data_IF_217666371112
#
_entry.id   IF_217666371112
#
_cell.length_a   1.000
_cell.length_b   1.000
_cell.length_c   1.000
_cell.angle_alpha   90.00
_cell.angle_beta   90.00
_cell.angle_gamma   90.00
#
_symmetry.space_group_name_H-M   'P 1'
#
loop_
_entity.id
_entity.type
_entity.pdbx_description
1 polymer ?
#
# COMPACT_ATOMS: atom_id res chain seq x y z
N UNK A 1 48.76 32.75 -11.35
CA UNK A 1 49.15 33.42 -10.62
C UNK A 1 49.38 34.48 -11.22
N UNK A 2 48.82 35.88 -10.90
CA UNK A 2 47.43 36.68 -10.21
C UNK A 2 46.29 37.13 -10.91
N UNK A 3 45.07 37.03 -10.08
CA UNK A 3 44.58 37.96 -9.24
C UNK A 3 44.62 39.09 -9.58
N UNK A 4 43.06 39.55 -10.16
CA UNK A 4 42.32 39.99 -8.90
C UNK A 4 40.57 40.75 -9.95
N UNK A 5 39.48 40.75 -10.10
CA UNK A 5 38.75 39.75 -8.34
C UNK A 5 37.74 41.26 -7.90
N UNK A 6 36.75 41.42 -8.73
CA UNK A 6 35.02 42.65 -8.29
C UNK A 6 34.22 41.87 -8.47
N UNK A 7 33.58 41.07 -7.68
CA UNK A 7 31.97 40.83 -7.77
C UNK A 7 31.31 41.98 -7.02
N UNK A 8 30.26 42.87 -7.66
CA UNK A 8 29.37 43.52 -6.69
C UNK A 8 27.90 43.15 -7.54
N UNK A 9 27.05 42.51 -7.25
CA UNK A 9 25.66 42.14 -7.14
C UNK A 9 25.35 40.91 -6.10
N UNK A 10 24.68 41.75 -5.36
CA UNK A 10 24.33 41.16 -3.84
C UNK A 10 22.62 41.21 -4.62
N UNK A 11 21.71 40.72 -4.30
CA UNK A 11 20.53 40.95 -4.28
C UNK A 11 19.31 40.50 -2.75
N UNK A 12 18.45 41.56 -2.56
CA UNK A 12 18.40 42.19 -1.19
C UNK A 12 17.78 40.92 0.06
N UNK A 13 18.11 40.45 1.02
CA UNK A 13 17.05 39.79 1.73
C UNK A 13 16.25 40.25 2.42
N UNK A 14 15.00 39.87 2.08
CA UNK A 14 13.98 40.44 3.00
C UNK A 14 13.56 39.72 3.39
N UNK A 15 14.22 39.36 4.99
CA UNK A 15 13.41 38.25 5.74
C UNK A 15 12.51 39.60 6.72
N UNK A 16 11.28 38.40 6.64
CA UNK A 16 9.98 38.79 7.67
C UNK A 16 10.28 38.38 8.84
N UNK A 17 10.13 40.07 9.72
CA UNK A 17 9.43 40.42 10.91
C UNK A 17 8.93 38.95 11.97
N UNK A 18 9.92 38.61 12.27
CA UNK A 18 9.81 37.54 14.29
C UNK A 18 9.57 38.94 14.97
N UNK A 19 8.44 38.88 15.19
CA UNK A 19 7.64 39.74 16.23
C UNK A 19 6.67 38.31 16.84
N UNK A 20 7.21 37.58 17.84
CA UNK A 20 6.07 37.00 18.56
C UNK A 20 5.83 36.85 20.01
N UNK A 21 5.63 37.95 20.92
CA UNK A 21 5.82 38.01 21.95
C UNK A 21 5.05 37.16 23.03
N UNK A 22 6.00 36.69 23.91
CA UNK A 22 5.18 35.73 24.76
C UNK A 22 4.41 36.09 26.03
N UNK A 23 3.41 35.24 25.92
CA UNK A 23 2.67 35.57 27.64
C UNK A 23 1.46 36.47 27.56
N UNK A 24 0.65 36.02 28.97
CA UNK A 24 -0.28 35.02 29.37
C UNK A 24 -1.57 34.86 29.54
N UNK A 25 -2.15 33.60 30.35
CA UNK A 25 -3.27 33.53 30.40
C UNK A 25 -4.04 34.36 31.18
N UNK A 26 -5.23 34.55 30.89
CA UNK A 26 -6.24 35.36 31.38
C UNK A 26 -7.61 34.72 31.51
N UNK A 27 -8.22 34.33 32.80
CA UNK A 27 -9.45 33.89 32.88
C UNK A 27 -10.22 35.01 33.43
N UNK A 28 -10.88 35.44 32.86
CA UNK A 28 -12.34 36.53 33.00
C UNK A 28 -13.18 35.47 32.69
N UNK A 29 -14.29 34.69 33.14
CA UNK A 29 -15.30 35.18 34.24
C UNK A 29 -16.42 36.08 34.09
N UNK A 30 -17.69 36.24 33.27
CA UNK A 30 -18.52 36.55 34.42
C UNK A 30 -19.56 36.90 33.24
N UNK A 31 -20.94 36.81 33.33
CA UNK A 31 -22.17 38.00 33.34
C UNK A 31 -23.51 37.11 32.00
N UNK A 32 -24.60 36.56 31.91
CA UNK A 32 -25.28 36.48 32.97
C UNK A 32 -26.44 35.42 32.37
N UNK A 33 -27.17 34.77 33.11
CA UNK A 33 -27.97 34.80 34.05
C UNK A 33 -29.42 35.21 33.07
N UNK A 34 -29.69 33.55 33.28
CA UNK A 34 -31.07 33.54 32.93
C UNK A 34 -31.88 32.48 33.25
N UNK A 35 -32.50 32.50 34.81
CA UNK A 35 -33.28 31.73 35.11
C UNK A 35 -33.46 30.05 34.91
N UNK A 36 -33.56 29.17 35.77
CA UNK A 36 -34.38 28.42 36.60
C UNK A 36 -35.51 28.80 36.25
N UNK A 37 -36.28 27.93 35.78
CA UNK A 37 -37.70 27.91 35.41
C UNK A 37 -38.26 25.79 35.60
N UNK A 38 -37.59 25.34 36.75
CA UNK A 38 -38.15 24.59 37.07
C UNK A 38 -40.05 24.28 36.80
N UNK A 39 -41.14 24.54 36.05
CA UNK A 39 -42.38 24.09 35.61
C UNK A 39 -42.25 22.69 35.10
N UNK A 40 -42.52 21.79 36.42
CA UNK A 40 -43.17 20.69 36.08
C UNK A 40 -44.63 20.87 35.30
N UNK A 41 -44.69 20.90 33.92
CA UNK A 41 -46.04 20.17 32.82
C UNK A 41 -45.76 19.25 32.59
N UNK A 42 -46.95 17.97 33.23
CA UNK A 42 -47.57 17.27 32.90
C UNK A 42 -48.03 17.42 31.85
N UNK A 43 -47.39 17.28 30.35
CA UNK A 43 -47.66 18.05 29.26
C UNK A 43 -48.42 16.38 28.87
N UNK A 44 -49.47 16.59 28.31
CA UNK A 44 -51.04 16.37 27.67
C UNK A 44 -50.49 16.53 26.44
N UNK A 45 -50.67 15.33 26.11
CA UNK A 45 -50.16 14.57 24.61
C UNK A 45 -51.13 15.66 23.46
N UNK A 46 -50.92 16.67 23.45
CA UNK A 46 -51.67 17.43 22.34
C UNK A 46 -51.11 17.06 20.91
N UNK A 47 -51.73 17.08 20.14
CA UNK A 47 -50.97 16.24 18.52
C UNK A 47 -50.30 17.94 17.90
N UNK A 48 -49.48 17.70 17.80
CA UNK A 48 -48.54 18.72 16.39
C UNK A 48 -49.98 18.92 15.62
N UNK A 49 -49.48 19.64 14.56
CA UNK A 49 -50.51 20.11 13.48
C UNK A 49 -49.69 18.97 12.68
N UNK A 50 -50.43 18.08 11.42
CA UNK A 50 -49.88 17.27 10.52
C UNK A 50 -48.87 18.05 9.33
N UNK A 51 -49.01 18.95 9.55
CA UNK A 51 -48.03 19.92 8.66
C UNK A 51 -46.70 20.11 9.37
N UNK A 52 -46.55 20.50 10.19
CA UNK A 52 -44.79 20.77 10.89
C UNK A 52 -44.53 19.58 10.86
N UNK A 53 -45.28 18.21 11.37
CA UNK A 53 -44.53 16.58 11.51
C UNK A 53 -44.17 16.25 10.46
N UNK A 54 -44.60 16.38 8.95
CA UNK A 54 -44.40 16.46 7.55
C UNK A 54 -43.28 16.88 7.09
N UNK A 55 -43.16 18.25 7.59
CA UNK A 55 -41.72 18.94 7.39
C UNK A 55 -40.46 18.33 8.05
N UNK A 56 -40.66 18.50 9.62
CA UNK A 56 -39.53 17.49 10.26
C UNK A 56 -39.14 15.96 9.25
N UNK A 57 -40.10 15.34 9.15
CA UNK A 57 -39.58 13.98 8.29
C UNK A 57 -39.21 13.88 7.02
N UNK A 58 -39.43 15.23 6.38
CA UNK A 58 -38.41 15.65 4.74
C UNK A 58 -37.07 15.98 4.78
N UNK A 59 -37.09 17.12 6.26
CA UNK A 59 -35.94 17.39 7.20
C UNK A 59 -34.95 16.12 7.05
N UNK A 60 -35.35 15.23 8.14
CA UNK A 60 -34.63 14.32 8.50
C UNK A 60 -34.12 13.30 6.76
N UNK A 61 -35.06 13.34 6.21
CA UNK A 61 -35.10 12.40 4.93
C UNK A 61 -34.06 13.02 4.00
N UNK A 62 -33.61 14.41 3.73
CA UNK A 62 -32.53 14.98 3.25
C UNK A 62 -31.51 15.20 4.22
N UNK A 63 -31.13 14.71 5.42
CA UNK A 63 -30.17 14.75 5.93
C UNK A 63 -29.57 13.11 5.69
N UNK A 64 -30.72 11.99 5.76
CA UNK A 64 -30.20 10.27 4.90
C UNK A 64 -29.01 10.67 3.90
N UNK A 65 -30.09 11.69 3.03
CA UNK A 65 -29.33 11.55 1.02
C UNK A 65 -28.46 12.31 1.72
N UNK A 66 -27.81 13.23 2.22
CA UNK A 66 -26.41 14.27 2.55
C UNK A 66 -25.29 13.20 2.93
N UNK A 67 -26.02 12.72 4.27
CA UNK A 67 -25.01 11.70 4.63
C UNK A 67 -24.54 10.29 3.64
N UNK A 68 -25.86 9.68 3.35
CA UNK A 68 -25.56 8.75 1.61
C UNK A 68 -24.43 9.36 1.16
N UNK A 69 -24.47 10.69 0.44
CA UNK A 69 -23.21 11.19 -0.43
C UNK A 69 -22.37 11.73 0.05
N UNK A 70 -22.22 12.16 1.83
CA UNK A 70 -20.80 12.16 2.37
C UNK A 70 -19.83 10.90 2.70
N UNK A 71 -20.65 9.55 2.47
CA UNK A 71 -19.96 8.21 2.75
C UNK A 71 -19.92 7.67 1.43
N UNK A 72 -20.16 8.45 0.30
CA UNK A 72 -19.78 7.50 -1.24
C UNK A 72 -18.93 8.27 -1.69
N UNK A 73 -18.67 9.79 -1.03
CA UNK A 73 -17.53 10.42 -1.12
C UNK A 73 -16.12 9.71 -0.63
N UNK A 74 -16.19 9.56 0.52
CA UNK A 74 -15.41 8.46 1.36
C UNK A 74 -14.93 7.71 1.03
N UNK A 75 -16.36 6.61 0.75
CA UNK A 75 -15.43 5.34 -0.04
C UNK A 75 -14.83 5.91 -1.62
N UNK A 76 -14.86 6.47 -1.79
CA UNK A 76 -14.01 7.11 -3.10
C UNK A 76 -13.04 7.22 -3.02
N UNK A 77 -12.54 8.48 -1.36
CA UNK A 77 -11.29 8.71 -0.95
C UNK A 77 -10.72 7.39 -0.58
N UNK A 78 -11.50 6.47 -0.34
CA UNK A 78 -11.05 5.10 0.06
C UNK A 78 -9.99 4.41 -1.02
N UNK A 79 -11.07 4.27 -2.15
CA UNK A 79 -9.68 3.80 -2.87
C UNK A 79 -8.79 4.22 -3.89
N UNK A 80 -8.51 5.64 -3.76
CA UNK A 80 -7.87 6.70 -4.18
C UNK A 80 -6.32 6.43 -3.24
N UNK A 81 -7.21 6.22 -1.68
CA UNK A 81 -5.72 6.14 -0.70
C UNK A 81 -4.53 4.48 -0.77
N UNK A 82 -6.31 3.61 -0.76
CA UNK A 82 -5.86 2.62 -1.29
C UNK A 82 -4.60 2.76 -2.39
N UNK A 83 -5.12 2.79 -3.58
CA UNK A 83 -3.92 3.42 -5.07
C UNK A 83 -2.61 3.75 -4.21
N UNK A 84 -2.55 4.84 -3.48
CA UNK A 84 -1.63 5.98 -3.04
C UNK A 84 -0.92 4.37 -2.62
N UNK A 85 -1.20 3.41 -1.27
CA UNK A 85 -0.42 2.90 -0.32
C UNK A 85 -0.16 1.88 -1.17
N UNK A 86 -1.04 1.21 -2.17
CA UNK A 86 -0.65 0.13 -3.23
C UNK A 86 0.59 0.64 -4.00
N UNK A 87 0.95 1.79 -4.80
CA UNK A 87 1.81 2.27 -4.97
C UNK A 87 3.04 2.66 -4.54
N UNK A 88 2.74 2.73 -3.08
CA UNK A 88 4.16 3.31 -2.00
C UNK A 88 4.58 1.89 -2.18
N UNK A 89 3.99 1.17 -1.80
CA UNK A 89 4.51 -0.86 -1.28
C UNK A 89 5.13 -1.47 -2.21
N UNK A 90 4.79 -1.28 -3.23
CA UNK A 90 5.61 -1.68 -4.74
C UNK A 90 6.70 -0.82 -5.27
N UNK A 91 6.90 0.69 -4.92
CA UNK A 91 8.32 1.41 -4.75
C UNK A 91 9.09 0.80 -3.95
N UNK A 92 8.60 0.59 -2.14
CA UNK A 92 9.42 -0.44 -1.45
C UNK A 92 10.38 -0.98 -1.13
N UNK A 93 9.06 -2.13 -2.36
CA UNK A 93 9.41 -3.38 -2.69
C UNK A 93 10.61 -3.60 -3.64
N UNK A 94 10.44 -2.45 -4.77
CA UNK A 94 11.41 -2.14 -6.04
C UNK A 94 12.82 -1.51 -5.39
N UNK A 95 13.28 -0.86 -4.55
CA UNK A 95 14.03 -0.14 -3.58
C UNK A 95 14.65 -1.34 -3.15
N UNK A 96 13.99 -2.39 -2.55
CA UNK A 96 14.72 -3.59 -1.62
C UNK A 96 15.03 -4.36 -2.35
N UNK A 97 14.59 -4.62 -3.77
CA UNK A 97 14.85 -5.57 -4.84
C UNK A 97 16.52 -4.65 -4.86
N UNK A 98 16.87 -3.88 -5.50
CA UNK A 98 17.95 -3.17 -5.91
C UNK A 98 18.78 -3.19 -4.82
N UNK A 99 18.38 -3.01 -3.69
CA UNK A 99 19.05 -3.04 -2.60
C UNK A 99 19.95 -4.51 -2.46
N UNK A 100 19.12 -5.81 -2.42
CA UNK A 100 19.62 -7.37 -2.48
C UNK A 100 20.14 -7.26 -3.63
N UNK A 101 20.21 -6.92 -4.70
CA UNK A 101 20.86 -6.81 -6.13
C UNK A 101 22.67 -5.96 -6.09
N UNK A 102 22.31 -5.39 -5.33
CA UNK A 102 23.45 -4.58 -4.91
C UNK A 102 24.77 -5.08 -3.67
N UNK A 103 23.83 -5.54 -3.01
CA UNK A 103 24.69 -6.10 -2.02
C UNK A 103 25.35 -7.94 -2.80
N UNK A 104 24.76 -8.56 -3.60
CA UNK A 104 25.16 -9.32 -4.56
C UNK A 104 26.27 -9.24 -5.34
N UNK A 105 26.13 -7.94 -5.86
CA UNK A 105 27.66 -7.50 -6.69
C UNK A 105 28.53 -6.98 -6.18
N UNK A 106 28.40 -5.99 -4.71
CA UNK A 106 29.31 -5.99 -3.83
C UNK A 106 30.27 -7.32 -3.11
N UNK A 107 29.39 -8.13 -2.87
CA UNK A 107 29.72 -10.01 -2.58
C UNK A 107 31.08 -10.44 -4.42
N UNK A 108 30.23 -10.09 -4.98
CA UNK A 108 30.91 -10.79 -6.28
C UNK A 108 32.40 -9.59 -6.41
N UNK A 109 32.47 -8.45 -6.19
CA UNK A 109 33.41 -7.28 -6.31
C UNK A 109 34.52 -7.95 -5.29
N UNK A 110 34.45 -7.87 -4.29
CA UNK A 110 35.03 -8.49 -3.00
C UNK A 110 35.91 -9.92 -3.89
N UNK A 111 34.92 -10.68 -4.33
CA UNK A 111 35.57 -11.87 -4.69
C UNK A 111 36.95 -11.91 -5.30
N UNK A 112 36.44 -10.87 -6.70
CA UNK A 112 37.02 -10.82 -7.89
C UNK A 112 38.04 -9.67 -7.56
N UNK A 113 38.17 -9.08 -6.20
CA UNK A 113 39.65 -8.24 -5.90
C UNK A 113 40.24 -8.89 -4.92
N UNK A 114 39.70 -10.11 -4.64
CA UNK A 114 40.80 -10.99 -3.49
C UNK A 114 41.88 -12.20 -4.67
N UNK A 115 40.78 -12.40 -6.01
CA UNK A 115 41.35 -13.06 -7.09
C UNK A 115 41.96 -12.26 -7.66
N UNK A 116 42.28 -11.25 -8.31
CA UNK A 116 43.22 -9.96 -8.73
C UNK A 116 44.33 -9.81 -7.98
N UNK A 117 43.97 -9.91 -7.03
CA UNK A 117 45.37 -9.24 -5.80
C UNK A 117 46.26 -10.83 -5.50
N UNK A 118 45.64 -11.82 -5.27
CA UNK A 118 46.01 -13.74 -5.46
C UNK A 118 46.95 -13.29 -6.40
N UNK A 119 46.56 -13.23 -7.95
CA UNK A 119 47.25 -13.46 -9.13
C UNK A 119 47.70 -12.19 -9.26
N UNK A 120 48.10 -10.86 -9.05
CA UNK A 120 48.87 -10.30 -9.29
C UNK A 120 50.23 -10.62 -8.33
N UNK A 121 50.01 -10.96 -7.20
CA UNK A 121 51.08 -11.47 -6.00
C UNK A 121 51.65 -12.85 -6.51
N UNK A 122 51.16 -14.01 -6.98
CA UNK A 122 51.72 -15.01 -7.63
C UNK A 122 52.59 -14.58 -9.04
N UNK A 123 52.15 -13.73 -9.90
CA UNK A 123 53.24 -12.91 -10.82
C UNK A 123 54.30 -12.47 -10.00
N UNK A 124 53.92 -11.35 -9.15
CA UNK A 124 55.16 -10.61 -8.88
C UNK A 124 56.55 -11.59 -7.99
N UNK A 125 55.74 -12.78 -7.50
CA UNK A 125 56.14 -13.81 -7.19
C UNK A 125 57.58 -14.26 -8.04
N UNK A 126 56.81 -14.58 -9.19
CA UNK A 126 57.39 -15.19 -10.63
C UNK A 126 57.69 -14.38 -10.75
N UNK A 127 58.00 -12.83 -11.21
CA UNK A 127 59.08 -12.68 -11.99
C UNK A 127 60.57 -12.20 -10.97
N UNK A 128 59.79 -12.06 -9.66
CA UNK A 128 61.45 -12.40 -9.01
C UNK A 128 62.12 -13.36 -8.85
N UNK A 129 61.63 -14.64 -8.82
CA UNK A 129 62.26 -15.55 -9.16
C UNK A 129 62.78 -16.37 -10.49
N UNK A 130 62.48 -15.57 -11.62
CA UNK A 130 63.03 -15.58 -12.40
C UNK A 130 63.82 -15.03 -12.76
N UNK A 131 64.70 -13.71 -11.68
CA UNK A 131 65.82 -12.67 -11.98
C UNK A 131 67.16 -13.56 -11.14
N UNK A 132 66.11 -14.53 -10.65
CA UNK A 132 67.67 -15.48 -9.65
C UNK A 132 68.02 -16.72 -10.56
N UNK A 133 67.81 -16.70 -11.62
CA UNK A 133 68.11 -17.21 -12.90
C UNK A 133 69.46 -15.76 -13.57
N UNK A 134 70.49 -15.56 -12.39
CA UNK A 134 70.80 -14.55 -12.77
C UNK A 134 71.29 -14.10 -14.40
N UNK A 135 71.20 -12.66 -14.51
CA UNK A 135 71.39 -12.22 -15.94
C UNK A 135 72.68 -12.56 -16.77
N UNK A 136 73.54 -12.82 -16.16
CA UNK A 136 75.15 -13.40 -16.06
C UNK A 136 74.96 -14.40 -16.97
N UNK A 137 74.00 -15.59 -16.01
CA UNK A 137 74.23 -17.07 -16.82
C UNK A 137 73.62 -17.04 -18.40
N UNK A 138 72.87 -16.04 -18.87
CA UNK A 138 71.85 -15.75 -19.86
C UNK A 138 72.66 -14.62 -20.23
N UNK A 139 73.20 -13.58 -20.12
CA UNK A 139 74.31 -13.37 -20.89
C UNK A 139 75.21 -13.87 -21.40
N UNK A 140 75.95 -14.58 -21.12
CA UNK A 140 76.98 -15.35 -21.82
C UNK A 140 76.35 -16.90 -22.47
N UNK A 141 74.76 -16.86 -22.46
CA UNK A 141 74.06 -17.85 -23.26
C UNK A 141 72.92 -17.22 -24.22
N UNK A 142 72.42 -16.16 -24.58
CA UNK A 142 71.49 -15.91 -25.33
C UNK A 142 72.11 -14.91 -26.37
N UNK A 143 71.37 -15.37 -27.63
CA UNK A 143 71.82 -15.02 -29.06
C UNK A 143 71.43 -13.94 -29.40
N UNK A 144 70.84 -13.02 -28.80
CA UNK A 144 70.50 -11.67 -29.10
C UNK A 144 69.62 -10.66 -28.20
N UNK A 145 70.26 -9.47 -28.08
CA UNK A 145 69.73 -7.90 -26.89
C UNK A 145 68.21 -8.31 -27.41
N UNK A 146 67.65 -8.52 -28.48
CA UNK A 146 66.42 -7.90 -28.90
C UNK A 146 65.12 -8.62 -28.27
N UNK A 147 65.49 -9.74 -28.15
CA UNK A 147 64.46 -10.83 -27.53
C UNK A 147 64.72 -10.24 -25.83
N UNK A 148 65.35 -10.07 -24.99
CA UNK A 148 65.37 -9.48 -23.72
C UNK A 148 64.61 -7.92 -23.92
N UNK A 149 64.92 -7.31 -24.49
CA UNK A 149 63.82 -6.25 -24.37
C UNK A 149 62.69 -6.20 -24.99
N UNK A 150 62.53 -7.08 -25.45
CA UNK A 150 60.23 -7.64 -26.13
C UNK A 150 60.11 -8.65 -24.22
N UNK A 151 60.85 -9.53 -24.08
CA UNK A 151 60.37 -10.18 -22.72
C UNK A 151 60.51 -8.85 -21.66
N UNK A 152 60.75 -7.85 -21.41
CA UNK A 152 60.80 -6.65 -20.34
C UNK A 152 59.31 -6.08 -20.43
N UNK A 153 59.54 -5.72 -22.23
CA UNK A 153 58.05 -4.87 -22.74
C UNK A 153 57.13 -6.08 -21.95
N UNK A 154 56.92 -6.70 -22.47
CA UNK A 154 55.56 -7.99 -21.87
C UNK A 154 55.38 -7.57 -20.67
N UNK A 155 56.57 -7.97 -19.70
CA UNK A 155 56.39 -8.10 -18.36
C UNK A 155 55.57 -6.88 -17.65
N UNK A 156 56.68 -5.27 -18.19
CA UNK A 156 55.95 -4.23 -18.13
C UNK A 156 54.06 -4.37 -18.68
N UNK A 157 53.83 -4.62 -19.30
CA UNK A 157 52.47 -4.45 -19.76
C UNK A 157 51.48 -5.19 -19.38
N UNK A 158 52.04 -6.71 -18.27
CA UNK A 158 51.38 -7.56 -17.59
C UNK A 158 51.19 -6.55 -16.37
N UNK A 159 52.03 -6.20 -16.46
CA UNK A 159 52.22 -5.38 -14.70
C UNK A 159 51.03 -4.14 -14.47
N UNK A 160 51.35 -3.32 -15.75
CA UNK A 160 50.38 -2.51 -16.06
C UNK A 160 48.46 -2.87 -16.36
N UNK A 161 48.25 -3.78 -16.56
CA UNK A 161 46.93 -4.32 -16.79
C UNK A 161 46.50 -4.84 -15.69
N UNK A 162 47.25 -5.44 -14.53
CA UNK A 162 46.93 -6.13 -13.12
C UNK A 162 46.86 -5.16 -12.30
N UNK A 163 46.91 -3.92 -12.86
CA UNK A 163 46.80 -2.62 -11.70
C UNK A 163 45.43 -2.16 -12.05
N UNK A 164 45.37 -2.45 -13.68
CA UNK A 164 44.36 -1.74 -14.06
C UNK A 164 43.21 -2.41 -13.77
N UNK A 165 43.41 -3.46 -13.79
CA UNK A 165 42.30 -4.66 -13.58
C UNK A 165 41.85 -4.54 -11.65
N UNK A 166 42.84 -4.31 -10.74
CA UNK A 166 42.64 -3.88 -9.49
C UNK A 166 41.67 -2.63 -9.27
N UNK A 167 42.46 -1.57 -9.96
CA UNK A 167 41.98 -0.21 -9.95
C UNK A 167 40.61 -0.29 -10.69
N UNK A 168 40.40 -0.85 -11.55
CA UNK A 168 38.92 -0.96 -11.80
C UNK A 168 37.86 -1.62 -11.13
N UNK A 169 38.14 -2.42 -10.02
CA UNK A 169 37.31 -3.39 -9.38
C UNK A 169 37.02 -2.86 -7.69
N UNK A 170 38.24 -2.21 -7.86
CA UNK A 170 38.13 -0.77 -6.59
C UNK A 170 37.33 0.13 -7.18
N UNK A 171 37.06 0.48 -7.80
CA UNK A 171 35.84 1.65 -8.80
C UNK A 171 34.63 1.11 -8.83
N UNK A 172 34.64 0.02 -8.89
CA UNK A 172 33.51 -0.79 -9.20
C UNK A 172 32.69 -0.93 -7.59
N UNK A 173 33.51 -1.72 -6.80
CA UNK A 173 33.56 -1.39 -4.99
C UNK A 173 32.63 0.07 -4.44
N UNK A 174 33.79 1.13 -5.10
CA UNK A 174 33.12 2.16 -4.22
C UNK A 174 31.68 2.67 -4.61
N UNK A 175 31.57 2.46 -6.60
CA UNK A 175 30.23 2.93 -6.63
C UNK A 175 29.26 1.86 -6.01
N UNK A 176 29.05 0.68 -5.82
CA UNK A 176 28.62 -0.28 -5.76
C UNK A 176 27.81 0.65 -3.67
N UNK A 177 29.38 0.98 -2.89
CA UNK A 177 29.27 1.56 -1.88
C UNK A 177 27.96 2.82 -1.93
N UNK A 178 28.35 3.75 -2.35
CA UNK A 178 27.90 5.19 -3.00
C UNK A 178 26.52 4.56 -3.08
N UNK A 179 26.24 3.80 -4.44
CA UNK A 179 24.78 3.48 -5.02
C UNK A 179 23.92 2.35 -3.27
N UNK A 180 24.40 1.72 -2.87
CA UNK A 180 24.06 1.21 -1.69
C UNK A 180 23.19 2.78 -0.26
N UNK A 181 24.46 3.40 0.05
CA UNK A 181 23.96 4.27 0.73
C UNK A 181 22.86 5.44 0.06
N UNK A 182 22.69 5.48 -1.14
CA UNK A 182 21.32 6.35 -1.73
C UNK A 182 20.24 5.25 -1.88
N UNK A 183 20.15 3.93 -2.10
CA UNK A 183 19.35 3.22 -2.06
C UNK A 183 18.43 3.14 -0.40
N UNK A 184 19.48 2.70 0.63
CA UNK A 184 19.55 3.07 2.36
C UNK A 184 18.39 4.19 2.33
N UNK A 185 18.71 5.42 1.55
CA UNK A 185 18.27 6.41 1.90
C UNK A 185 16.53 6.48 1.18
N UNK A 186 16.74 6.10 0.22
CA UNK A 186 15.59 5.97 -0.71
C UNK A 186 14.83 4.62 -0.21
N UNK A 187 15.01 3.88 0.73
CA UNK A 187 14.50 2.39 1.26
C UNK A 187 13.38 3.56 2.87
N UNK A 188 14.11 3.97 3.55
CA UNK A 188 14.02 5.23 4.28
C UNK A 188 12.65 6.26 3.96
N UNK A 189 12.88 6.45 2.97
CA UNK A 189 11.61 7.63 2.33
C UNK A 189 10.70 6.64 2.23
N UNK A 190 10.72 5.73 1.42
CA UNK A 190 9.37 4.47 0.65
C UNK A 190 8.98 4.06 1.78
N UNK A 191 9.59 3.80 3.00
CA UNK A 191 9.40 3.42 4.34
C UNK A 191 8.13 4.69 5.31
N UNK A 192 8.64 5.58 5.36
CA UNK A 192 7.65 6.39 5.74
C UNK A 192 6.59 7.17 4.88
N UNK A 193 6.53 6.70 3.56
CA UNK A 193 5.94 7.34 2.49
C UNK A 193 4.67 6.12 3.04
N UNK A 194 4.74 4.83 2.92
CA UNK A 194 3.73 3.37 3.37
C UNK A 194 3.31 3.89 4.55
N UNK A 195 4.05 4.24 5.70
CA UNK A 195 3.66 4.44 7.07
C UNK A 195 2.17 5.61 6.92
N UNK A 196 2.48 6.72 5.92
CA UNK A 196 2.16 8.17 6.06
C UNK A 196 0.74 7.65 5.47
N UNK A 197 0.34 6.76 3.74
CA UNK A 197 -0.23 6.55 3.39
C UNK A 197 -1.24 5.10 3.89
N UNK A 198 -0.76 4.45 4.97
CA UNK A 198 -1.44 3.58 6.37
C UNK A 198 -2.38 4.41 7.09
N UNK A 199 -1.58 5.37 7.80
CA UNK A 199 -2.50 6.22 8.28
C UNK A 199 -3.62 7.05 8.02
N UNK A 200 -3.04 7.50 6.43
CA UNK A 200 -4.59 8.46 5.94
C UNK A 200 -5.62 7.06 5.95
N UNK A 201 -4.88 5.97 5.36
CA UNK A 201 -6.14 5.32 5.05
C UNK A 201 -7.44 4.64 6.28
N UNK A 202 -6.35 4.18 7.08
CA UNK A 202 -6.83 4.31 8.94
C UNK A 202 -7.58 5.63 9.33
N UNK A 203 -7.23 6.60 9.09
CA UNK A 203 -8.11 7.97 9.54
C UNK A 203 -9.59 8.09 8.84
N UNK A 204 -9.63 7.62 6.77
CA UNK A 204 -10.64 7.68 6.56
C UNK A 204 -11.78 6.97 7.00
N UNK A 205 -11.58 5.76 6.91
CA UNK A 205 -12.01 4.55 7.64
C UNK A 205 -12.66 4.65 8.68
N UNK A 206 -11.95 5.32 10.05
CA UNK A 206 -12.72 5.92 10.95
C UNK A 206 -14.14 6.58 10.60
N UNK A 207 -13.55 7.50 10.19
CA UNK A 207 -14.52 8.66 9.57
C UNK A 207 -15.86 8.08 8.75
N UNK A 208 -15.72 6.85 7.94
CA UNK A 208 -16.47 6.03 7.33
C UNK A 208 -17.18 5.82 8.30
N UNK A 209 -16.82 4.72 9.34
CA UNK A 209 -17.31 3.88 10.20
C UNK A 209 -18.82 5.25 11.13
N UNK A 210 -18.14 6.63 11.37
CA UNK A 210 -18.87 7.13 12.32
C UNK A 210 -20.18 8.04 11.17
N UNK A 211 -20.05 8.16 9.70
CA UNK A 211 -20.94 8.58 9.13
C UNK A 211 -22.03 7.18 8.84
N UNK A 212 -21.41 6.08 8.60
CA UNK A 212 -22.32 4.90 8.57
C UNK A 212 -23.27 4.36 10.06
N UNK A 213 -22.54 5.18 11.12
CA UNK A 213 -23.38 4.72 12.35
C UNK A 213 -24.38 6.20 12.46
N UNK A 214 -23.74 7.49 11.67
CA UNK A 214 -24.65 8.28 11.76
C UNK A 214 -26.04 8.25 10.78
N UNK A 215 -25.90 7.75 9.74
CA UNK A 215 -26.74 7.13 8.80
C UNK A 215 -27.80 6.41 9.59
N UNK A 216 -27.08 5.40 10.49
CA UNK A 216 -28.14 4.23 10.88
C UNK A 216 -29.03 4.91 12.02
N UNK A 217 -28.79 5.43 12.40
CA UNK A 217 -29.45 6.46 13.57
C UNK A 217 -30.52 7.32 12.95
N UNK A 218 -30.24 8.43 11.94
CA UNK A 218 -30.81 8.85 10.84
C UNK A 218 -32.39 8.24 10.52
N UNK A 219 -31.55 6.59 9.83
CA UNK A 219 -32.56 6.59 9.03
C UNK A 219 -33.22 5.56 10.62
N UNK A 220 -33.03 5.15 11.69
CA UNK A 220 -33.86 4.88 13.05
C UNK A 220 -34.83 5.52 13.00
N UNK A 221 -34.55 6.78 13.09
CA UNK A 221 -35.54 7.93 13.46
C UNK A 221 -36.58 8.41 12.83
N UNK A 222 -36.21 8.02 10.94
CA UNK A 222 -37.12 8.35 9.82
C UNK A 222 -38.29 7.25 10.12
N UNK A 223 -37.90 5.88 10.79
CA UNK A 223 -39.04 4.64 11.00
C UNK A 223 -39.76 5.10 12.00
N UNK A 224 -39.60 5.75 13.20
CA UNK A 224 -39.99 6.21 14.31
C UNK A 224 -40.56 6.90 13.97
N UNK A 225 -40.17 7.75 13.34
CA UNK A 225 -41.42 9.32 12.69
C UNK A 225 -42.40 8.92 12.21
N UNK A 226 -41.91 7.83 11.15
CA UNK A 226 -42.92 6.93 10.13
C UNK A 226 -44.35 6.19 10.64
N UNK A 227 -43.92 5.68 11.38
CA UNK A 227 -44.90 4.72 12.13
C UNK A 227 -46.22 5.48 12.95
N UNK A 228 -45.02 6.76 14.13
CA UNK A 228 -46.57 7.58 14.34
C UNK A 228 -47.01 8.28 13.44
N UNK A 229 -47.13 8.31 12.55
CA UNK A 229 -48.37 8.85 10.89
C UNK A 229 -48.79 8.17 10.43
N UNK A 230 -49.07 6.83 10.89
CA UNK A 230 -49.91 6.13 10.09
C UNK A 230 -51.50 6.45 11.12
N UNK A 231 -52.48 6.56 9.89
CA UNK A 231 -53.94 6.33 10.56
C UNK A 231 -54.32 4.80 10.73
N UNK A 232 -55.05 4.78 11.74
CA UNK A 232 -55.57 3.55 12.19
C UNK A 232 -56.66 3.32 11.36
N UNK A 233 -56.66 2.66 10.15
CA UNK A 233 -57.81 1.92 8.96
C UNK A 233 -56.79 1.01 7.96
N UNK A 234 -57.71 -0.19 7.97
CA UNK A 234 -57.26 -1.47 7.55
C UNK A 234 -57.34 -1.60 6.23
N UNK A 235 -56.65 -2.73 5.62
CA UNK A 235 -57.39 -3.35 4.32
C UNK A 235 -56.57 -2.51 3.03
N UNK A 236 -56.28 -3.46 1.78
CA UNK A 236 -55.58 -4.63 1.42
C UNK A 236 -54.34 -4.06 1.06
N UNK A 237 -53.14 -5.47 1.20
CA UNK A 237 -52.07 -5.12 0.09
C UNK A 237 -51.85 -5.44 -1.17
N UNK A 238 -51.38 -4.67 -1.75
CA UNK A 238 -50.71 -5.14 -2.92
C UNK A 238 -49.50 -5.34 -3.24
N UNK A 239 -49.02 -6.82 -3.87
CA UNK A 239 -48.22 -7.47 -3.61
C UNK A 239 -47.13 -6.86 -4.96
N UNK A 240 -45.90 -6.00 -5.52
CA UNK A 240 -44.73 -5.85 -6.29
C UNK A 240 -43.99 -6.83 -6.16
N UNK A 241 -43.68 -7.64 -7.01
CA UNK A 241 -42.37 -8.03 -6.81
C UNK A 241 -41.28 -7.36 -7.38
N UNK A 242 -39.84 -7.22 -7.01
CA UNK A 242 -38.61 -6.82 -7.69
C UNK A 242 -38.47 -6.85 -9.27
N UNK A 243 -38.51 -5.73 -10.35
CA UNK A 243 -38.20 -6.98 -11.83
C UNK A 243 -37.21 -7.05 -12.04
N UNK A 244 -37.27 -8.57 -12.23
CA UNK A 244 -36.21 -9.35 -13.46
C UNK A 244 -35.77 -7.63 -14.27
N UNK A 245 -34.59 -7.54 -14.50
CA UNK A 245 -33.57 -6.88 -15.92
C UNK A 245 -32.26 -6.87 -15.59
N UNK A 246 -31.51 -7.76 -16.99
CA UNK A 246 -30.47 -7.56 -17.50
C UNK A 246 -30.65 -6.61 -17.94
N UNK A 247 -29.95 -5.55 -17.83
CA UNK A 247 -29.36 -4.98 -19.08
C UNK A 247 -27.76 -4.65 -19.03
N UNK A 248 -27.25 -4.25 -20.00
CA UNK A 248 -25.70 -4.27 -20.24
C UNK A 248 -25.37 -2.62 -19.98
N UNK A 249 -24.36 -2.26 -19.23
CA UNK A 249 -24.18 -0.51 -19.50
C UNK A 249 -22.70 -0.66 -18.95
N UNK A 250 -21.88 -0.21 -19.93
CA UNK A 250 -20.15 -0.21 -19.48
C UNK A 250 -20.21 0.92 -18.73
N UNK A 251 -19.38 0.74 -17.82
CA UNK A 251 -18.77 1.19 -16.43
C UNK A 251 -17.99 0.68 -15.86
N UNK A 252 -16.28 0.87 -16.11
CA UNK A 252 -15.32 1.24 -15.40
C UNK A 252 -15.08 0.23 -14.05
N UNK A 253 -14.37 -0.99 -13.99
CA UNK A 253 -14.00 -1.24 -12.96
C UNK A 253 -13.86 -2.41 -12.38
N UNK A 254 -15.33 -3.25 -12.82
CA UNK A 254 -15.66 -4.86 -12.42
C UNK A 254 -14.38 -5.43 -13.63
N UNK A 255 -13.92 -6.36 -12.77
CA UNK A 255 -13.37 -7.57 -13.26
C UNK A 255 -13.94 -8.60 -13.93
N UNK A 256 -13.94 -9.20 -14.68
CA UNK A 256 -14.26 -10.59 -15.28
C UNK A 256 -15.17 -11.40 -13.82
N UNK A 257 -14.86 -11.13 -12.62
CA UNK A 257 -15.66 -12.22 -11.74
C UNK A 257 -17.38 -11.91 -11.54
N UNK A 258 -17.54 -10.35 -11.86
CA UNK A 258 -19.45 -10.59 -11.18
C UNK A 258 -20.20 -11.54 -11.68
N UNK A 259 -20.42 -12.14 -12.67
CA UNK A 259 -21.08 -12.92 -13.31
C UNK A 259 -20.99 -14.30 -12.35
N UNK A 260 -19.60 -14.99 -12.37
CA UNK A 260 -19.10 -16.10 -11.26
C UNK A 260 -19.77 -15.77 -9.77
N UNK A 261 -19.42 -14.85 -9.42
CA UNK A 261 -19.86 -14.60 -8.16
C UNK A 261 -20.99 -14.67 -7.79
N UNK A 262 -22.13 -13.99 -8.47
CA UNK A 262 -23.52 -14.25 -8.79
C UNK A 262 -23.62 -15.41 -8.75
N UNK A 263 -23.41 -16.33 -9.82
CA UNK A 263 -23.79 -17.94 -10.27
C UNK A 263 -23.12 -18.74 -8.97
N UNK A 264 -21.98 -18.45 -8.21
CA UNK A 264 -21.42 -19.10 -7.11
C UNK A 264 -22.66 -19.18 -5.84
N UNK A 265 -22.72 -17.51 -6.02
CA UNK A 265 -23.71 -17.54 -4.76
C UNK A 265 -24.77 -17.43 -4.25
N UNK A 266 -25.56 -17.95 -5.48
CA UNK A 266 -26.48 -18.23 -5.64
C UNK A 266 -26.81 -19.84 -5.51
N UNK A 267 -25.78 -20.38 -5.95
CA UNK A 267 -25.30 -21.90 -5.76
C UNK A 267 -25.56 -22.50 -4.22
N UNK A 268 -24.75 -20.86 -3.55
CA UNK A 268 -24.70 -21.65 -2.34
C UNK A 268 -25.47 -20.67 -0.93
N UNK A 269 -26.96 -20.34 -1.50
CA UNK A 269 -27.41 -19.65 -0.58
C UNK A 269 -27.05 -18.24 -0.35
N UNK A 270 -26.01 -17.45 -0.48
CA UNK A 270 -25.48 -16.60 0.15
C UNK A 270 -25.19 -15.31 -0.87
N UNK A 271 -25.12 -13.81 -0.01
CA UNK A 271 -25.24 -12.94 -0.51
C UNK A 271 -23.82 -12.48 -1.72
N UNK A 272 -24.22 -12.61 -3.02
CA UNK A 272 -23.63 -12.35 -4.39
C UNK A 272 -22.81 -11.05 -4.03
N UNK A 273 -23.57 -9.76 -3.65
CA UNK A 273 -23.11 -8.41 -3.33
C UNK A 273 -22.29 -8.51 -1.87
N UNK A 274 -22.52 -9.63 -1.38
CA UNK A 274 -21.22 -9.30 0.08
C UNK A 274 -20.51 -10.31 -0.12
N UNK A 275 -20.28 -11.14 -1.05
CA UNK A 275 -18.85 -12.04 -1.65
C UNK A 275 -18.34 -10.62 -2.43
N UNK A 276 -19.08 -9.93 -3.40
CA UNK A 276 -18.27 -9.14 -3.73
C UNK A 276 -17.62 -8.17 -3.41
N UNK A 277 -18.22 -7.49 -1.98
CA UNK A 277 -17.71 -6.74 -1.46
C UNK A 277 -16.30 -6.68 -0.72
N UNK A 278 -16.28 -8.52 -0.34
CA UNK A 278 -15.54 -9.00 0.39
C UNK A 278 -14.15 -9.55 -0.48
N UNK A 279 -14.49 -9.70 -1.57
CA UNK A 279 -13.27 -10.13 -3.09
C UNK A 279 -12.74 -8.14 -2.86
N UNK A 280 -13.43 -7.59 -3.16
CA UNK A 280 -12.72 -5.67 -2.91
C UNK A 280 -12.54 -5.61 -1.91
N UNK A 281 -12.60 -5.72 -0.94
CA UNK A 281 -11.78 -5.71 0.80
C UNK A 281 -10.34 -6.25 0.25
N UNK A 282 -10.39 -7.41 0.17
CA UNK A 282 -9.20 -8.54 0.27
C UNK A 282 -8.05 -8.06 -0.60
N UNK A 283 -8.26 -8.01 -1.64
CA UNK A 283 -7.46 -7.65 -2.72
C UNK A 283 -7.76 -6.58 -4.24
N UNK A 284 -9.02 -6.15 -3.92
CA UNK A 284 -9.43 -5.30 -5.11
C UNK A 284 -9.42 -6.09 -6.11
N UNK A 285 -10.25 -7.25 -6.61
CA UNK A 285 -10.05 -8.08 -7.46
C UNK A 285 -8.77 -8.61 -8.20
N UNK A 286 -7.65 -8.64 -7.51
CA UNK A 286 -6.75 -9.03 -7.71
C UNK A 286 -6.57 -10.53 -7.52
N UNK A 287 -6.34 -11.62 -8.62
CA UNK A 287 -6.72 -13.18 -8.00
C UNK A 287 -4.94 -13.16 -7.91
N UNK A 288 -3.93 -12.61 -8.61
CA UNK A 288 -2.53 -12.97 -8.27
C UNK A 288 -1.75 -12.66 -7.20
N UNK A 289 -2.70 -11.69 -5.97
CA UNK A 289 -2.10 -10.75 -5.72
C UNK A 289 -1.37 -11.98 -4.28
N UNK A 290 -0.40 -11.33 -3.72
CA UNK A 290 0.02 -12.22 -2.63
C UNK A 290 0.45 -10.94 -1.40
N UNK A 291 -0.11 -11.02 -0.35
CA UNK A 291 0.18 -10.04 0.88
C UNK A 291 1.23 -10.63 1.50
N UNK A 292 2.04 -9.73 2.46
CA UNK A 292 3.28 -10.19 2.99
C UNK A 292 3.12 -10.66 3.99
N UNK A 293 1.84 -11.36 3.91
CA UNK A 293 1.50 -12.32 5.27
C UNK A 293 1.40 -13.91 4.48
N UNK A 294 1.38 -14.06 3.38
CA UNK A 294 0.99 -15.23 2.58
C UNK A 294 -0.11 -15.74 2.17
N UNK A 295 -0.88 -14.45 1.94
CA UNK A 295 -2.21 -14.70 1.61
C UNK A 295 -2.63 -14.95 0.37
N UNK A 296 -3.46 -15.32 -0.60
CA UNK A 296 -3.27 -15.59 -2.02
C UNK A 296 -4.63 -14.94 -2.33
N UNK A 297 -5.09 -13.94 -3.34
CA UNK A 297 -5.74 -14.00 -4.80
C UNK A 297 -6.64 -13.17 -4.05
N UNK A 298 -7.92 -13.25 -4.60
CA UNK A 298 -9.42 -12.92 -4.78
C UNK A 298 -9.44 -12.58 -3.60
N UNK A 299 -9.63 -13.26 -2.44
CA UNK A 299 -10.06 -13.43 -1.27
C UNK A 299 -8.85 -14.02 0.20
N UNK A 300 -7.77 -13.57 -0.35
CA UNK A 300 -6.54 -13.83 0.71
C UNK A 300 -6.97 -14.86 1.06
N UNK A 301 -6.31 -15.88 0.37
CA UNK A 301 -6.51 -17.55 0.90
C UNK A 301 -5.22 -18.14 1.64
N UNK A 302 -4.88 -18.45 3.14
CA UNK A 302 -4.02 -18.78 3.53
C UNK A 302 -3.55 -20.36 2.39
N UNK A 303 -2.61 -21.06 2.40
CA UNK A 303 -1.88 -22.09 1.42
C UNK A 303 -2.47 -23.33 2.51
N UNK A 304 -2.63 -23.12 3.43
CA UNK A 304 -3.18 -24.49 4.50
C UNK A 304 -4.59 -24.76 4.15
N UNK A 305 -5.02 -23.24 4.56
CA UNK A 305 -6.46 -23.36 4.56
C UNK A 305 -7.22 -23.18 3.07
N UNK A 306 -6.57 -23.20 2.19
CA UNK A 306 -6.74 -23.64 0.69
C UNK A 306 -6.75 -25.24 0.24
N UNK A 307 -5.61 -25.61 0.97
CA UNK A 307 -5.74 -27.12 1.00
C UNK A 307 -6.46 -28.11 1.92
N UNK A 308 -7.47 -27.55 2.43
CA UNK A 308 -8.01 -28.29 3.70
C UNK A 308 -8.97 -28.77 2.76
N UNK A 309 -9.56 -30.23 3.53
CA UNK A 309 -10.73 -31.33 2.69
C UNK A 309 -11.93 -30.53 2.74
N UNK A 310 -12.50 -29.40 3.40
CA UNK A 310 -13.60 -28.65 3.09
C UNK A 310 -13.44 -28.08 1.82
N UNK A 311 -12.10 -28.09 1.24
CA UNK A 311 -12.38 -26.99 -0.43
C UNK A 311 -12.14 -28.19 -1.34
N UNK A 312 -13.28 -28.68 -2.07
CA UNK A 312 -13.56 -29.30 -3.76
C UNK A 312 -12.05 -28.63 -4.62
N UNK A 313 -12.04 -27.76 -4.74
CA UNK A 313 -10.86 -26.86 -5.59
C UNK A 313 -9.61 -27.21 -5.01
N UNK A 314 -9.53 -27.69 -3.88
CA UNK A 314 -8.11 -27.61 -3.53
C UNK A 314 -6.47 -28.19 -4.53
N UNK A 315 -7.09 -28.51 -5.64
CA UNK A 315 -6.07 -29.58 -6.80
C UNK A 315 -5.73 -28.33 -7.37
N UNK A 316 -6.88 -27.24 -8.06
CA UNK A 316 -6.32 -26.04 -8.91
C UNK A 316 -5.46 -24.69 -7.75
N UNK A 317 -4.61 -24.28 -9.00
CA UNK A 317 -4.52 -23.19 -8.46
C UNK A 317 -4.74 -22.01 -7.60
N UNK A 318 -4.26 -21.93 -5.70
CA UNK A 318 -4.56 -20.66 -4.94
C UNK A 318 -4.99 -19.32 -5.61
N UNK A 319 -4.60 -18.88 -7.29
CA UNK A 319 -4.60 -18.35 -7.51
C UNK A 319 -5.28 -17.64 -8.72
N UNK A 320 -5.99 -19.26 -8.91
CA UNK A 320 -7.43 -19.35 -9.94
C UNK A 320 -8.78 -18.56 -8.88
N UNK A 321 -8.86 -17.63 -10.02
CA UNK A 321 -9.83 -16.81 -9.39
C UNK A 321 -11.23 -17.42 -9.52
N UNK A 322 -11.78 -18.15 -10.63
CA UNK A 322 -13.11 -19.03 -10.70
C UNK A 322 -13.10 -20.23 -9.41
N UNK A 323 -11.95 -20.61 -9.42
CA UNK A 323 -11.96 -21.64 -7.81
C UNK A 323 -12.00 -21.13 -6.89
N UNK A 324 -11.53 -19.92 -6.35
CA UNK A 324 -11.47 -18.97 -5.29
C UNK A 324 -13.12 -18.42 -4.89
N UNK A 325 -13.54 -18.19 -5.93
CA UNK A 325 -14.77 -17.55 -6.17
C UNK A 325 -15.76 -18.46 -5.69
N UNK A 326 -15.77 -19.63 -6.19
CA UNK A 326 -16.81 -20.99 -5.97
C UNK A 326 -16.70 -21.43 -4.58
N UNK A 327 -14.77 -21.93 -3.94
CA UNK A 327 -14.60 -21.98 -2.70
C UNK A 327 -15.15 -20.70 -1.37
N UNK A 328 -15.00 -19.50 -2.25
CA UNK A 328 -15.31 -19.17 -1.01
C UNK A 328 -17.01 -18.88 -0.99
N UNK A 329 -17.87 -19.25 -1.51
CA UNK A 329 -19.09 -19.03 -1.87
C UNK A 329 -19.52 -20.29 -0.64
N UNK A 330 -18.63 -21.53 -0.79
CA UNK A 330 -18.92 -22.56 0.04
C UNK A 330 -18.39 -22.21 1.41
N UNK A 331 -17.42 -21.86 1.51
CA UNK A 331 -17.15 -21.81 2.67
C UNK A 331 -18.05 -20.75 3.79
N UNK A 332 -18.28 -19.86 3.17
CA UNK A 332 -19.37 -18.64 3.73
C UNK A 332 -20.87 -19.53 3.99
N UNK A 333 -20.79 -20.69 3.23
CA UNK A 333 -22.26 -21.13 3.20
C UNK A 333 -21.90 -22.03 4.55
N UNK A 334 -20.92 -22.49 4.82
CA UNK A 334 -20.81 -23.82 6.17
C UNK A 334 -20.35 -22.68 6.89
N UNK A 335 -20.51 -21.47 6.90
CA UNK A 335 -20.02 -20.57 8.42
C UNK A 335 -18.47 -20.09 8.29
N UNK A 336 -17.79 -20.35 7.77
CA UNK A 336 -16.35 -20.02 7.70
C UNK A 336 -15.90 -18.37 8.25
N UNK A 337 -17.44 -17.27 7.66
CA UNK A 337 -17.04 -16.21 6.99
C UNK A 337 -16.07 -15.49 7.98
N UNK A 338 -16.57 -15.62 9.30
CA UNK A 338 -16.19 -14.63 10.56
C UNK A 338 -14.99 -15.27 10.85
N UNK A 339 -14.85 -16.36 10.76
CA UNK A 339 -13.54 -17.03 11.27
C UNK A 339 -12.12 -16.96 10.50
N UNK A 340 -12.08 -17.05 9.21
CA UNK A 340 -11.64 -16.49 8.03
C UNK A 340 -11.29 -15.10 7.88
N UNK A 341 -12.22 -14.14 7.97
CA UNK A 341 -12.08 -13.08 6.88
C UNK A 341 -12.51 -11.68 8.28
N UNK A 342 -12.72 -12.30 9.45
CA UNK A 342 -12.70 -10.95 10.13
C UNK A 342 -11.55 -10.17 10.45
N UNK A 343 -11.77 -8.97 10.32
CA UNK A 343 -13.34 -8.00 10.17
C UNK A 343 -13.81 -8.07 8.93
N UNK A 344 -12.89 -8.32 8.04
CA UNK A 344 -13.70 -7.99 6.30
C UNK A 344 -14.84 -8.28 6.00
N UNK A 345 -15.00 -9.80 6.60
CA UNK A 345 -16.26 -10.57 6.15
C UNK A 345 -17.83 -9.85 6.89
N UNK A 346 -17.20 -9.75 8.55
CA UNK A 346 -18.51 -8.63 8.88
C UNK A 346 -19.04 -7.68 8.50
N UNK A 347 -18.35 -6.69 7.62
CA UNK A 347 -18.10 -5.45 7.08
C UNK A 347 -18.52 -5.28 5.60
N UNK A 348 -18.61 -7.05 5.23
CA UNK A 348 -18.81 -7.00 3.78
C UNK A 348 -20.23 -7.34 3.65
N UNK A 349 -20.57 -8.15 5.51
CA UNK A 349 -21.90 -8.62 4.72
C UNK A 349 -23.42 -8.19 5.79
N UNK A 350 -22.64 -6.94 6.33
CA UNK A 350 -23.26 -6.06 6.94
C UNK A 350 -24.31 -5.44 5.76
N UNK A 351 -25.74 -5.75 6.35
CA UNK A 351 -27.17 -5.48 5.60
C UNK A 351 -27.26 -6.11 4.30
N UNK A 352 -26.83 -7.79 4.52
CA UNK A 352 -26.87 -8.38 3.01
C UNK A 352 -27.89 -9.26 3.37
#
# INVERSE_FOLDING_TARGET
>A
MPAVGLTARGPPVLRGSVLEHRRPIRRLASGALVALLALSAAAVLVPAPASARSGHLQGKRAQARALAAEIAGLDAKIGAAVTRYSRATRALEAVRRQLRENRRRQRLAFRELTIARSTLAARAVAMYKHEDVGPMDAVFGAADLSDLVTQLSMIKTIARSDRDVVRAIEATRRDLADRAESLEADRRTAEKLVGTCKSALGTIRIRLEERRSALAGVRSEIRRLAAGARPSSAAPAPTVEPPDQADGGDGGGTGPWWPLIRSAAASNGVSARGMFRLMMIESGGSATVVSPGGFYGLFQYAPSTWKGDWNPWRSSSITDGAAQIKATALAIRLGYGHAWWDPSYSWAFQGA
#
